data_IF_570222616693
#
_entry.id   IF_570222616693
#
_cell.length_a   1.000
_cell.length_b   1.000
_cell.length_c   1.000
_cell.angle_alpha   90.00
_cell.angle_beta   90.00
_cell.angle_gamma   90.00
#
_symmetry.space_group_name_H-M   'P 1'
#
loop_
_entity.id
_entity.type
_entity.pdbx_description
1 polymer ?
#
# COMPACT_ATOMS: atom_id res chain seq x y z
N UNK A 1 6.97 -4.22 -15.20
CA UNK A 1 6.81 -3.42 -13.97
C UNK A 1 7.56 -3.04 -12.82
N UNK A 2 7.88 -2.46 -12.21
CA UNK A 2 8.48 -2.45 -10.90
C UNK A 2 7.76 -1.93 -9.90
N UNK A 3 7.97 -2.94 -8.70
CA UNK A 3 7.61 -1.91 -7.34
C UNK A 3 8.42 -1.08 -6.69
N UNK A 4 7.74 0.31 -6.27
CA UNK A 4 8.81 1.34 -5.37
C UNK A 4 8.69 1.25 -4.26
N UNK A 5 9.05 1.27 -3.14
CA UNK A 5 9.12 1.86 -1.95
C UNK A 5 8.56 3.51 -1.33
N UNK A 6 7.61 4.12 -1.35
CA UNK A 6 7.93 5.52 -1.26
C UNK A 6 8.04 6.02 0.09
N UNK A 7 9.10 6.98 0.62
CA UNK A 7 9.58 7.43 1.66
C UNK A 7 8.95 8.80 1.62
N UNK A 8 9.29 9.86 2.39
CA UNK A 8 8.25 10.67 2.82
C UNK A 8 8.73 12.01 1.59
N UNK A 9 9.89 12.19 1.21
CA UNK A 9 9.91 12.60 0.38
C UNK A 9 9.42 12.57 -1.47
N UNK A 10 8.42 11.52 -1.08
CA UNK A 10 7.24 11.43 -2.25
C UNK A 10 6.10 11.67 -1.73
N UNK A 11 5.91 12.60 -0.85
CA UNK A 11 4.47 12.76 -0.41
C UNK A 11 3.50 13.39 -1.09
N UNK A 12 4.44 14.84 -2.18
CA UNK A 12 3.94 15.34 -2.78
C UNK A 12 2.88 14.49 -4.04
N UNK A 13 3.88 13.91 -4.63
CA UNK A 13 3.71 12.10 -6.05
C UNK A 13 3.09 11.78 -6.07
N UNK A 14 2.89 11.09 -4.44
CA UNK A 14 1.82 10.17 -3.74
C UNK A 14 0.26 10.54 -4.04
N UNK A 15 -0.01 12.21 -2.89
CA UNK A 15 -1.31 12.67 -3.11
C UNK A 15 -1.71 13.33 -4.54
N UNK A 16 -0.63 13.46 -5.20
CA UNK A 16 -0.89 14.04 -6.75
C UNK A 16 -1.54 12.81 -7.46
N UNK A 17 -0.90 11.54 -6.99
CA UNK A 17 -1.34 10.59 -7.94
C UNK A 17 -2.30 10.37 -7.22
N UNK A 18 -3.07 10.10 -6.10
CA UNK A 18 -4.21 9.49 -5.61
C UNK A 18 -5.15 10.24 -5.29
N UNK A 19 -5.10 11.74 -5.54
CA UNK A 19 -5.93 12.73 -5.62
C UNK A 19 -6.52 12.55 -7.31
N UNK A 20 -5.42 12.49 -8.22
CA UNK A 20 -6.38 12.50 -9.74
C UNK A 20 -7.26 11.74 -9.93
N UNK A 21 -6.90 10.53 -9.37
CA UNK A 21 -8.29 9.35 -9.61
C UNK A 21 -9.51 9.48 -9.26
N UNK A 22 -10.42 8.68 -10.21
CA UNK A 22 -11.83 8.88 -9.92
C UNK A 22 -12.26 8.25 -8.74
N UNK A 23 -11.79 7.17 -8.41
CA UNK A 23 -11.89 5.98 -7.27
C UNK A 23 -11.14 6.67 -5.94
N UNK A 24 -10.48 7.97 -5.86
CA UNK A 24 -9.96 8.45 -4.37
C UNK A 24 -10.25 7.85 -3.35
N UNK A 25 -9.40 7.52 -2.71
CA UNK A 25 -9.81 7.00 -1.22
C UNK A 25 -8.91 8.08 -0.35
N UNK A 26 -9.58 8.49 0.64
CA UNK A 26 -9.01 9.29 2.00
C UNK A 26 -8.43 8.62 2.81
N UNK A 27 -8.59 6.73 3.01
CA UNK A 27 -7.47 6.04 3.73
C UNK A 27 -6.43 5.41 3.15
N UNK A 28 -6.32 6.01 1.85
CA UNK A 28 -4.89 5.72 1.21
C UNK A 28 -4.34 7.54 0.68
N UNK A 29 -4.81 8.48 1.20
CA UNK A 29 -3.75 9.22 1.39
C UNK A 29 -2.88 9.70 2.21
N UNK A 30 -1.87 10.33 1.97
CA UNK A 30 -0.66 10.27 2.74
C UNK A 30 -0.65 10.74 4.18
N UNK A 31 -1.36 11.68 4.45
CA UNK A 31 -1.87 12.04 5.80
C UNK A 31 -2.39 10.69 6.56
N UNK A 32 -3.48 10.14 6.28
CA UNK A 32 -3.70 8.84 6.68
C UNK A 32 -2.82 8.16 7.55
N UNK A 33 -1.91 7.64 6.63
CA UNK A 33 -0.82 7.31 6.98
C UNK A 33 0.35 7.24 7.85
N UNK A 34 0.55 9.31 8.19
CA UNK A 34 0.76 9.91 9.11
C UNK A 34 0.46 9.59 10.54
N UNK A 35 -1.29 9.49 10.41
CA UNK A 35 -2.28 9.71 11.35
C UNK A 35 -2.14 8.01 11.95
N UNK A 36 -1.68 6.68 10.89
CA UNK A 36 -1.97 5.99 11.64
C UNK A 36 -0.16 5.06 12.29
N UNK A 37 1.10 6.48 11.67
CA UNK A 37 2.10 6.34 12.48
C UNK A 37 1.61 6.67 13.88
N UNK A 38 1.13 7.70 13.94
CA UNK A 38 0.98 8.68 15.04
C UNK A 38 0.12 7.82 16.22
N UNK A 39 -0.52 6.48 16.01
CA UNK A 39 -0.95 5.65 16.17
C UNK A 39 0.09 4.51 16.85
N UNK A 40 1.51 4.29 16.47
CA UNK A 40 2.34 3.47 16.64
C UNK A 40 2.15 2.03 15.65
N UNK A 41 1.61 3.10 14.61
CA UNK A 41 1.33 1.45 13.41
C UNK A 41 2.22 1.83 12.55
N UNK A 42 3.15 0.36 12.42
CA UNK A 42 3.94 0.65 11.08
C UNK A 42 3.30 0.57 9.24
N UNK A 43 3.40 1.72 8.57
CA UNK A 43 3.27 2.21 7.48
C UNK A 43 3.80 1.49 6.05
N UNK A 44 3.58 1.14 5.55
CA UNK A 44 4.31 0.86 4.54
C UNK A 44 3.13 1.38 2.90
N UNK A 45 4.13 2.57 2.28
CA UNK A 45 3.65 2.79 1.20
C UNK A 45 4.31 2.35 -0.07
N UNK A 46 3.49 1.62 -0.84
CA UNK A 46 4.25 1.21 -1.95
C UNK A 46 3.71 2.08 -3.54
N UNK A 47 4.00 2.28 -4.27
CA UNK A 47 3.88 2.23 -5.74
C UNK A 47 4.17 1.18 -7.03
N UNK A 48 3.72 1.17 -7.93
CA UNK A 48 3.88 0.43 -8.78
C UNK A 48 4.14 1.36 -10.56
N UNK A 49 5.64 1.22 -10.72
CA UNK A 49 5.61 2.11 -12.11
C UNK A 49 5.29 1.25 -13.36
N UNK A 50 5.18 1.62 -14.43
CA UNK A 50 5.87 0.99 -15.95
C UNK A 50 5.99 2.02 -16.72
N UNK A 51 7.14 1.58 -17.27
CA UNK A 51 8.10 2.72 -18.03
C UNK A 51 8.11 4.33 -17.10
N UNK A 52 8.77 4.40 -16.26
CA UNK A 52 8.32 5.21 -14.93
C UNK A 52 7.33 6.22 -15.03
N UNK A 53 5.98 5.38 -15.32
CA UNK A 53 5.01 6.08 -15.10
C UNK A 53 4.26 5.41 -13.54
N UNK A 54 3.97 6.05 -12.78
CA UNK A 54 3.24 5.26 -11.50
C UNK A 54 2.04 5.22 -12.14
N UNK A 55 1.44 3.72 -12.21
CA UNK A 55 0.36 3.15 -12.82
C UNK A 55 -1.00 2.67 -11.39
N UNK A 56 -0.27 2.51 -10.15
CA UNK A 56 -1.15 2.40 -9.02
C UNK A 56 0.05 2.69 -7.76
N UNK A 57 -0.87 2.75 -6.89
CA UNK A 57 -0.14 3.49 -5.28
C UNK A 57 -1.17 2.49 -4.15
N UNK A 58 -0.41 2.69 -2.84
CA UNK A 58 -1.13 1.78 -2.26
C UNK A 58 -0.52 1.93 -0.52
N UNK A 59 -0.62 2.14 0.20
CA UNK A 59 -0.70 2.15 1.86
C UNK A 59 -1.02 0.95 2.34
N UNK A 60 -0.31 -0.01 2.72
CA UNK A 60 -0.30 -1.10 3.89
C UNK A 60 0.05 -0.73 4.98
N UNK A 61 -1.35 -0.92 6.04
CA UNK A 61 -0.83 -0.93 7.71
C UNK A 61 -0.96 -1.70 8.64
N UNK A 62 0.15 -1.76 9.13
CA UNK A 62 0.27 -3.65 10.52
C UNK A 62 -0.84 -3.10 11.78
N UNK A 63 -1.66 -3.96 11.93
CA UNK A 63 -2.33 -3.86 13.27
C UNK A 63 -1.92 -5.02 14.32
N UNK A 64 -1.57 -4.29 15.05
CA UNK A 64 -1.56 -5.14 16.43
C UNK A 64 -2.84 -5.84 16.87
N UNK A 65 -2.72 -7.10 17.06
CA UNK A 65 -3.39 -7.87 18.09
C UNK A 65 -3.29 -8.31 19.48
N UNK A 66 -4.13 -8.65 20.43
CA UNK A 66 -3.55 -9.50 21.63
C UNK A 66 -3.09 -11.00 21.31
N UNK A 67 -2.44 -10.75 21.89
CA UNK A 67 -1.54 -12.97 22.16
C UNK A 67 -0.77 -12.77 21.05
N UNK A 68 0.18 -11.56 21.01
CA UNK A 68 1.23 -11.70 19.81
C UNK A 68 0.57 -11.99 18.17
N UNK A 69 -0.27 -11.07 17.69
CA UNK A 69 -0.32 -11.61 16.55
C UNK A 69 -0.82 -10.18 15.56
N UNK A 70 -0.54 -10.22 14.82
CA UNK A 70 -1.37 -8.71 13.85
C UNK A 70 -1.95 -8.97 12.12
N UNK A 71 -2.70 -8.13 12.22
CA UNK A 71 -3.05 -8.07 10.87
C UNK A 71 -2.21 -7.14 9.79
N UNK A 72 -1.96 -7.23 8.70
CA UNK A 72 -1.80 -6.18 7.30
C UNK A 72 -3.20 -5.81 6.80
N UNK A 73 -3.13 -4.61 6.94
CA UNK A 73 -4.44 -3.82 6.29
C UNK A 73 -4.39 -2.60 5.05
N UNK A 74 -4.89 -2.98 3.80
CA UNK A 74 -5.20 -1.95 2.70
C UNK A 74 -6.28 -2.13 2.36
N UNK A 75 -6.58 -0.67 3.35
CA UNK A 75 -7.80 0.06 2.86
C UNK A 75 -8.63 0.34 2.07
N UNK A 76 -9.34 -0.16 1.22
CA UNK A 76 -9.76 0.33 -0.08
C UNK A 76 -8.96 0.41 -1.41
N UNK A 77 -7.70 -0.83 -1.54
CA UNK A 77 -6.79 -0.08 -2.39
C UNK A 77 -6.76 -1.61 -3.36
N UNK A 78 -5.80 -1.53 -4.37
CA UNK A 78 -4.67 -0.58 -4.52
C UNK A 78 -5.68 0.08 -5.37
N UNK A 79 -4.98 1.91 -5.42
CA UNK A 79 -5.72 2.41 -6.04
C UNK A 79 -5.03 2.63 -7.38
N UNK A 80 -5.68 2.35 -8.44
CA UNK A 80 -5.36 2.01 -9.87
C UNK A 80 -5.55 3.08 -10.78
N UNK A 81 -4.56 3.04 -11.65
CA UNK A 81 -5.00 4.39 -12.74
C UNK A 81 -6.13 3.98 -13.94
N UNK A 82 -6.80 4.72 -14.24
CA UNK A 82 -8.00 4.43 -14.93
C UNK A 82 -7.79 3.65 -16.44
N UNK A 83 -8.13 2.67 -16.99
CA UNK A 83 -7.92 2.17 -18.46
C UNK A 83 -6.93 1.33 -18.61
N UNK A 84 -6.32 0.56 -17.16
CA UNK A 84 -5.73 -0.75 -17.35
C UNK A 84 -6.55 -2.04 -17.63
N UNK A 85 -5.56 -2.62 -18.76
CA UNK A 85 -6.64 -3.94 -19.06
C UNK A 85 -6.49 -5.29 -17.66
N UNK A 86 -7.35 -6.07 -17.72
CA UNK A 86 -6.97 -6.99 -16.66
C UNK A 86 -6.21 -7.74 -16.33
N UNK A 87 -4.63 -8.03 -17.53
CA UNK A 87 -3.71 -8.62 -17.22
C UNK A 87 -2.74 -7.64 -16.22
N UNK A 88 -2.70 -6.30 -16.73
CA UNK A 88 -1.94 -5.77 -16.14
C UNK A 88 -2.51 -5.46 -14.69
N UNK A 89 -3.67 -5.53 -14.34
CA UNK A 89 -4.50 -4.80 -13.11
C UNK A 89 -3.95 -6.04 -12.10
N UNK A 90 -4.11 -7.65 -12.84
CA UNK A 90 -3.48 -8.86 -12.08
C UNK A 90 -2.21 -8.69 -11.86
N UNK A 91 -1.64 -8.40 -12.62
CA UNK A 91 0.24 -8.14 -12.65
C UNK A 91 0.27 -7.32 -11.13
N UNK A 92 -0.70 -6.28 -11.46
CA UNK A 92 -0.31 -5.19 -9.61
C UNK A 92 -0.60 -5.62 -8.38
N UNK A 93 -1.58 -6.67 -8.55
CA UNK A 93 -2.24 -7.11 -7.09
C UNK A 93 -1.15 -8.29 -6.79
N UNK A 94 -0.87 -8.99 -7.97
CA UNK A 94 0.21 -10.01 -7.15
C UNK A 94 1.39 -9.24 -6.93
N UNK A 95 1.68 -7.93 -7.13
CA UNK A 95 3.05 -7.44 -7.01
C UNK A 95 2.46 -6.95 -5.49
N UNK A 96 1.60 -6.32 -5.45
CA UNK A 96 1.32 -5.99 -3.97
C UNK A 96 0.92 -7.16 -2.62
N UNK A 97 0.52 -8.15 -3.12
CA UNK A 97 0.40 -9.65 -2.58
C UNK A 97 1.80 -9.90 -2.44
N UNK A 98 2.65 -9.94 -2.85
CA UNK A 98 4.02 -10.64 -2.83
C UNK A 98 4.56 -9.51 -1.44
N UNK A 99 4.73 -8.07 -2.10
CA UNK A 99 5.14 -7.06 -0.92
C UNK A 99 4.53 -7.14 0.47
N UNK A 100 3.30 -7.69 0.41
CA UNK A 100 2.43 -7.94 1.93
C UNK A 100 2.80 -9.35 2.19
N UNK A 101 3.16 -10.48 1.42
CA UNK A 101 4.14 -11.58 2.24
C UNK A 101 5.10 -11.14 3.09
N UNK A 102 6.03 -10.46 1.68
CA UNK A 102 7.16 -10.29 2.23
C UNK A 102 7.38 -9.22 3.76
N UNK A 103 6.23 -8.58 3.67
CA UNK A 103 6.43 -7.54 5.24
C UNK A 103 5.93 -8.56 6.15
N UNK A 104 5.29 -9.49 5.95
CA UNK A 104 4.56 -10.60 6.84
C UNK A 104 5.75 -11.30 7.33
N UNK A 105 6.95 -11.85 6.42
CA UNK A 105 8.01 -12.11 6.65
C UNK A 105 8.81 -11.66 7.63
N UNK A 106 9.24 -10.09 7.20
CA UNK A 106 10.33 -9.61 8.08
C UNK A 106 9.70 -8.85 9.30
N UNK A 107 7.87 -9.05 9.45
CA UNK A 107 7.53 -8.46 10.37
C UNK A 107 6.91 -9.88 11.69
N UNK A 108 7.25 -10.93 11.60
CA UNK A 108 7.57 -11.91 12.08
C UNK A 108 7.88 -11.61 13.38
N UNK A 109 7.34 -11.00 13.85
CA UNK A 109 7.73 -10.85 16.05
C UNK A 109 6.61 -12.19 16.27
N UNK A 110 5.10 -12.44 15.69
CA UNK A 110 3.89 -12.78 15.93
C UNK A 110 3.21 -13.29 14.61
N UNK A 111 2.26 -14.12 15.36
CA UNK A 111 1.89 -15.62 14.40
C UNK A 111 0.46 -14.35 13.03
N UNK A 112 0.62 -14.26 12.27
CA UNK A 112 -0.26 -13.28 11.32
C UNK A 112 -1.26 -14.17 10.86
N UNK A 113 -2.60 -13.06 11.12
CA UNK A 113 -3.73 -13.87 10.18
C UNK A 113 -4.12 -12.85 9.05
N UNK A 114 -4.04 -13.22 7.84
CA UNK A 114 -4.78 -12.64 6.67
C UNK A 114 -6.01 -12.18 6.85
N UNK A 115 -6.21 -11.29 6.47
CA UNK A 115 -7.85 -10.50 6.31
C UNK A 115 -8.04 -9.62 5.63
#
# INVERSE_FOLDING_TARGET
>A
MRLVELYDDYQDVFNDFVGAQPQSQFLQSWQWGEFQRALNRNVWRIGIKQSNQFISTAQIVSHHLPLGKSYLYLPRGPILMPGLDLQTQRQIIELYLSKARDIAYATKKENEIFL
#
